data_IF_639722573759
#
_entry.id   IF_639722573759
#
_cell.length_a   1.000
_cell.length_b   1.000
_cell.length_c   1.000
_cell.angle_alpha   90.00
_cell.angle_beta   90.00
_cell.angle_gamma   90.00
#
_symmetry.space_group_name_H-M   'P 1'
#
loop_
_entity.id
_entity.type
_entity.pdbx_description
1 polymer ?
#
# COMPACT_ATOMS: atom_id res chain seq x y z
N UNK A 1 -50.86 -82.54 -62.01
CA UNK A 1 -50.46 -81.35 -61.56
C UNK A 1 -51.00 -80.14 -60.61
N UNK A 2 -50.62 -80.24 -59.33
CA UNK A 2 -50.95 -78.99 -58.95
C UNK A 2 -50.36 -78.35 -58.20
N UNK A 3 -49.57 -77.28 -58.76
CA UNK A 3 -48.61 -75.52 -58.60
C UNK A 3 -48.95 -75.77 -57.19
N UNK A 4 -47.61 -75.32 -56.62
CA UNK A 4 -47.78 -74.71 -54.79
C UNK A 4 -47.55 -73.30 -55.03
N UNK A 5 -48.16 -72.88 -54.28
CA UNK A 5 -47.42 -71.02 -54.41
C UNK A 5 -46.69 -70.69 -52.90
N UNK A 6 -45.27 -70.76 -53.61
CA UNK A 6 -44.28 -70.59 -52.06
C UNK A 6 -44.24 -68.79 -51.82
N UNK A 7 -45.42 -68.16 -51.13
CA UNK A 7 -44.75 -67.50 -50.08
C UNK A 7 -43.52 -66.65 -49.79
N UNK A 8 -43.17 -65.80 -50.27
CA UNK A 8 -41.90 -65.43 -49.83
C UNK A 8 -41.68 -63.99 -49.23
N UNK A 9 -41.68 -64.92 -47.75
CA UNK A 9 -41.73 -63.47 -46.67
C UNK A 9 -40.76 -62.78 -46.80
N UNK A 10 -40.70 -61.66 -46.91
CA UNK A 10 -39.48 -60.32 -47.22
C UNK A 10 -39.26 -60.23 -45.65
N UNK A 11 -38.26 -60.42 -45.22
CA UNK A 11 -37.60 -59.77 -43.70
C UNK A 11 -37.10 -58.10 -43.64
N UNK A 12 -38.09 -57.07 -43.33
CA UNK A 12 -37.12 -55.89 -42.99
C UNK A 12 -36.23 -55.84 -41.62
N UNK A 13 -35.16 -55.74 -41.99
CA UNK A 13 -33.98 -55.45 -41.46
C UNK A 13 -33.72 -54.06 -41.33
N UNK A 14 -34.31 -53.41 -39.87
CA UNK A 14 -34.41 -52.09 -39.58
C UNK A 14 -32.64 -51.92 -38.98
N UNK A 15 -31.98 -51.46 -39.25
CA UNK A 15 -30.95 -50.97 -38.92
C UNK A 15 -30.83 -49.98 -37.70
N UNK A 16 -30.81 -49.65 -36.56
CA UNK A 16 -30.92 -48.59 -35.85
C UNK A 16 -29.84 -48.37 -35.43
N UNK A 17 -29.23 -47.23 -35.88
CA UNK A 17 -28.04 -46.74 -35.55
C UNK A 17 -27.93 -46.02 -34.19
N UNK A 18 -27.30 -47.08 -33.04
CA UNK A 18 -27.14 -47.11 -31.41
C UNK A 18 -26.09 -46.08 -31.43
N UNK A 19 -26.12 -44.91 -30.55
CA UNK A 19 -24.96 -44.27 -30.44
C UNK A 19 -24.48 -44.70 -29.28
N UNK A 20 -22.88 -44.92 -29.17
CA UNK A 20 -21.84 -45.30 -27.84
C UNK A 20 -22.07 -44.28 -26.74
N UNK A 21 -22.89 -43.25 -26.52
CA UNK A 21 -22.55 -42.48 -25.84
C UNK A 21 -23.20 -42.97 -24.56
N UNK A 22 -22.68 -42.79 -23.21
CA UNK A 22 -23.25 -43.34 -22.18
C UNK A 22 -24.01 -41.76 -21.29
N UNK A 23 -25.29 -41.86 -20.60
CA UNK A 23 -26.06 -41.06 -20.26
C UNK A 23 -26.62 -41.41 -19.58
N UNK A 24 -26.02 -40.79 -18.00
CA UNK A 24 -26.28 -41.04 -16.66
C UNK A 24 -27.75 -40.13 -15.88
N UNK A 25 -28.89 -40.22 -16.10
CA UNK A 25 -29.74 -39.18 -16.03
C UNK A 25 -30.45 -38.09 -17.16
N UNK A 26 -29.63 -38.16 -18.41
CA UNK A 26 -29.73 -37.44 -19.42
C UNK A 26 -30.09 -38.42 -20.87
N UNK A 27 -31.29 -38.78 -21.22
CA UNK A 27 -31.50 -39.01 -22.55
C UNK A 27 -30.96 -38.47 -24.19
N UNK A 28 -29.96 -37.75 -23.98
CA UNK A 28 -29.38 -36.39 -24.99
C UNK A 28 -28.28 -36.07 -23.93
N UNK A 29 -26.70 -36.79 -24.16
CA UNK A 29 -25.95 -36.26 -23.55
C UNK A 29 -25.21 -35.27 -24.81
N UNK A 30 -24.57 -34.65 -24.82
CA UNK A 30 -23.66 -33.58 -25.03
C UNK A 30 -22.87 -34.20 -26.07
N UNK A 31 -22.89 -34.17 -27.25
CA UNK A 31 -21.85 -34.86 -28.46
C UNK A 31 -20.75 -34.26 -28.11
N UNK A 32 -20.17 -33.84 -27.28
CA UNK A 32 -18.76 -33.65 -26.88
C UNK A 32 -18.17 -34.23 -25.76
N UNK A 33 -19.10 -35.13 -25.06
CA UNK A 33 -19.25 -35.87 -24.38
C UNK A 33 -19.27 -37.72 -24.65
N UNK A 34 -17.98 -38.67 -24.03
CA UNK A 34 -18.17 -39.89 -24.12
C UNK A 34 -19.67 -40.50 -22.69
N UNK A 35 -19.23 -39.68 -21.57
CA UNK A 35 -19.90 -40.17 -20.68
C UNK A 35 -20.58 -38.54 -20.06
N UNK A 36 -21.88 -38.59 -20.04
CA UNK A 36 -22.27 -37.48 -19.14
C UNK A 36 -23.21 -37.88 -17.98
N UNK A 37 -23.04 -37.23 -16.97
CA UNK A 37 -23.58 -37.32 -15.36
C UNK A 37 -24.46 -36.16 -15.23
N UNK A 38 -26.10 -36.17 -15.39
CA UNK A 38 -26.61 -35.08 -15.10
C UNK A 38 -28.00 -35.40 -13.96
N UNK A 39 -27.75 -34.32 -12.82
CA UNK A 39 -28.32 -34.91 -11.55
C UNK A 39 -28.53 -33.73 -10.82
N UNK A 40 -29.27 -32.60 -10.32
CA UNK A 40 -29.45 -31.83 -9.36
C UNK A 40 -29.20 -32.20 -8.32
N UNK A 41 -28.91 -33.00 -7.78
CA UNK A 41 -28.65 -33.98 -6.25
C UNK A 41 -27.96 -35.05 -6.20
N UNK A 42 -27.38 -35.38 -7.57
CA UNK A 42 -26.43 -36.29 -7.24
C UNK A 42 -25.14 -35.95 -7.95
N UNK A 43 -23.94 -36.65 -7.19
CA UNK A 43 -22.54 -36.16 -7.46
C UNK A 43 -21.56 -37.75 -8.09
N UNK A 44 -20.71 -37.50 -9.06
CA UNK A 44 -19.96 -38.66 -8.94
C UNK A 44 -18.75 -39.04 -7.55
N UNK A 45 -18.94 -40.16 -7.34
CA UNK A 45 -18.00 -40.62 -5.85
C UNK A 45 -16.99 -40.76 -6.75
N UNK A 46 -15.72 -40.84 -6.70
CA UNK A 46 -14.31 -41.01 -7.38
C UNK A 46 -13.59 -42.10 -6.68
N UNK A 47 -12.94 -43.06 -7.47
CA UNK A 47 -12.03 -43.64 -7.02
C UNK A 47 -11.40 -43.48 -5.56
N UNK A 48 -11.28 -43.76 -4.42
CA UNK A 48 -10.59 -43.53 -3.50
C UNK A 48 -8.96 -44.06 -3.22
N UNK A 49 -8.42 -43.81 -2.98
CA UNK A 49 -6.68 -44.48 -2.96
C UNK A 49 -6.18 -43.33 -1.97
N UNK A 50 -5.21 -44.03 -1.27
CA UNK A 50 -4.15 -43.53 -0.32
C UNK A 50 -2.85 -43.32 -0.68
N UNK A 51 -2.70 -42.16 -1.46
CA UNK A 51 -1.21 -41.77 -2.22
C UNK A 51 -0.41 -41.54 -1.32
N UNK A 52 1.15 -41.88 -1.56
CA UNK A 52 1.99 -41.90 -0.27
C UNK A 52 2.79 -41.03 -0.71
N UNK A 53 2.83 -39.62 -1.92
CA UNK A 53 3.73 -38.72 -2.08
C UNK A 53 3.37 -38.02 -4.01
N UNK A 54 3.38 -37.24 -4.11
CA UNK A 54 3.35 -36.39 -5.32
C UNK A 54 3.94 -37.06 -6.26
N UNK A 55 5.14 -37.66 -6.07
CA UNK A 55 6.05 -37.92 -6.69
C UNK A 55 6.05 -39.76 -7.12
N UNK A 56 4.89 -40.25 -6.55
CA UNK A 56 5.18 -41.86 -6.67
C UNK A 56 3.60 -42.31 -7.11
N UNK A 57 3.88 -43.22 -8.25
CA UNK A 57 2.59 -43.23 -8.62
C UNK A 57 1.70 -44.72 -7.74
N UNK A 58 1.87 -45.18 -6.81
CA UNK A 58 1.55 -45.94 -5.57
C UNK A 58 -0.24 -45.14 -5.53
N UNK A 59 -1.15 -45.78 -5.04
CA UNK A 59 -1.44 -47.80 -5.26
C UNK A 59 -1.34 -48.01 -6.98
N UNK A 60 -0.67 -47.04 -8.08
CA UNK A 60 -0.93 -47.55 -9.14
C UNK A 60 0.41 -48.30 -9.50
N UNK A 61 0.40 -49.24 -10.42
CA UNK A 61 2.20 -49.26 -10.91
C UNK A 61 2.59 -47.99 -12.28
N UNK A 62 1.85 -47.21 -12.46
CA UNK A 62 2.77 -46.26 -13.28
C UNK A 62 2.06 -45.06 -12.89
N UNK A 63 2.30 -43.87 -13.38
CA UNK A 63 1.56 -42.65 -13.31
C UNK A 63 0.85 -43.09 -14.77
N UNK A 64 -0.63 -42.54 -14.96
CA UNK A 64 -1.16 -42.51 -16.04
C UNK A 64 -1.78 -41.08 -16.09
N UNK A 65 -1.56 -40.33 -17.22
CA UNK A 65 -1.76 -38.99 -17.85
C UNK A 65 -3.39 -38.81 -17.68
N UNK A 66 -4.15 -37.81 -17.09
CA UNK A 66 -5.58 -37.53 -17.41
C UNK A 66 -6.45 -38.60 -16.32
N UNK A 67 -5.99 -39.39 -15.63
CA UNK A 67 -6.47 -40.06 -14.45
C UNK A 67 -6.41 -39.30 -13.35
N UNK A 68 -8.08 -39.44 -12.75
CA UNK A 68 -8.57 -38.68 -11.42
C UNK A 68 -9.10 -39.89 -10.42
N UNK A 69 -8.58 -39.28 -9.09
CA UNK A 69 -9.08 -40.26 -8.25
C UNK A 69 -9.39 -39.06 -6.88
N UNK A 70 -9.79 -39.50 -5.79
CA UNK A 70 -9.94 -38.96 -4.08
C UNK A 70 -9.02 -39.55 -3.21
N UNK A 71 -8.12 -39.05 -3.20
CA UNK A 71 -7.01 -39.07 -2.23
C UNK A 71 -7.48 -39.44 -1.00
N UNK A 72 -7.17 -40.01 0.22
CA UNK A 72 -7.79 -40.34 1.36
C UNK A 72 -6.42 -39.73 2.40
N UNK A 73 -5.19 -39.94 1.86
CA UNK A 73 -4.50 -39.56 2.97
C UNK A 73 -3.37 -38.45 3.52
N UNK A 74 -2.89 -37.96 4.38
CA UNK A 74 -2.10 -37.62 4.33
C UNK A 74 -0.95 -37.79 4.84
N UNK A 75 0.39 -37.85 3.49
CA UNK A 75 1.49 -38.67 3.68
C UNK A 75 2.78 -38.02 2.49
N UNK A 76 3.77 -38.52 2.90
CA UNK A 76 5.30 -37.88 2.80
C UNK A 76 5.93 -36.41 3.00
N UNK A 77 6.49 -35.49 2.48
CA UNK A 77 7.30 -34.65 3.14
C UNK A 77 7.76 -33.32 1.75
N UNK A 78 7.26 -32.15 1.93
CA UNK A 78 7.15 -31.26 1.44
C UNK A 78 8.79 -31.29 0.73
N UNK A 79 8.90 -31.25 -0.77
CA UNK A 79 7.68 -30.83 -1.22
C UNK A 79 6.32 -31.19 -2.10
N UNK A 80 6.68 -32.99 -1.94
CA UNK A 80 6.27 -33.50 -2.88
C UNK A 80 4.78 -34.46 -1.35
N UNK A 81 4.83 -33.75 -0.52
CA UNK A 81 3.63 -34.03 0.65
C UNK A 81 2.26 -34.36 -0.47
N UNK A 82 1.24 -34.97 0.10
CA UNK A 82 -0.13 -34.88 -0.44
C UNK A 82 -0.94 -34.65 0.97
N UNK A 83 -1.89 -34.57 0.78
CA UNK A 83 -3.21 -34.27 1.86
C UNK A 83 -5.04 -34.82 1.28
N UNK A 84 -5.60 -35.16 2.07
CA UNK A 84 -7.11 -36.12 1.99
C UNK A 84 -7.59 -34.24 0.14
N UNK A 85 -8.04 -34.93 -0.85
CA UNK A 85 -8.16 -33.69 -1.63
C UNK A 85 -8.60 -34.44 -2.83
N UNK A 86 -9.24 -34.26 -4.08
CA UNK A 86 -9.70 -34.47 -5.56
C UNK A 86 -7.69 -34.21 -6.70
N UNK A 87 -7.28 -35.79 -6.84
CA UNK A 87 -5.95 -35.28 -7.78
C UNK A 87 -6.13 -35.58 -9.16
N UNK A 88 -5.58 -35.46 -9.79
CA UNK A 88 -5.40 -35.73 -11.54
C UNK A 88 -3.71 -36.33 -11.79
N UNK A 89 -3.71 -36.72 -12.48
CA UNK A 89 -2.47 -37.48 -12.98
C UNK A 89 -1.88 -36.73 -14.02
N UNK A 90 -0.98 -35.97 -14.34
CA UNK A 90 -0.30 -35.23 -15.07
C UNK A 90 1.05 -36.07 -16.12
N UNK A 91 0.47 -37.44 -15.96
CA UNK A 91 1.78 -38.74 -16.68
C UNK A 91 3.07 -38.49 -16.14
N UNK A 92 3.44 -37.97 -15.09
CA UNK A 92 4.99 -37.96 -14.05
C UNK A 92 4.37 -37.60 -12.62
N UNK A 93 3.48 -37.03 -12.32
CA UNK A 93 2.72 -37.08 -10.63
C UNK A 93 1.65 -36.95 -10.26
N UNK A 94 1.09 -37.20 -9.41
CA UNK A 94 -0.26 -36.02 -8.61
C UNK A 94 -0.60 -35.11 -8.69
N UNK A 95 -1.16 -33.97 -9.55
CA UNK A 95 -1.78 -32.83 -8.93
C UNK A 95 -2.95 -32.77 -7.94
N UNK A 96 -2.64 -32.24 -6.78
CA UNK A 96 -4.13 -31.62 -5.82
C UNK A 96 -4.73 -30.65 -6.66
N UNK A 97 -5.97 -30.86 -7.13
CA UNK A 97 -6.63 -29.87 -7.49
C UNK A 97 -7.57 -29.17 -6.56
N UNK A 98 -6.37 -28.23 -6.12
CA UNK A 98 -6.81 -27.00 -5.06
C UNK A 98 -7.76 -26.05 -6.25
N UNK A 99 -8.96 -26.30 -5.80
CA UNK A 99 -10.11 -25.05 -5.99
C UNK A 99 -10.16 -23.76 -5.17
N UNK A 100 -8.91 -23.06 -5.03
CA UNK A 100 -8.53 -21.55 -4.96
C UNK A 100 -8.41 -21.00 -3.28
N UNK A 101 -6.94 -21.48 -3.40
CA UNK A 101 -6.00 -20.80 -2.06
C UNK A 101 -6.15 -18.90 -2.64
N UNK A 102 -6.62 -18.63 -3.61
CA UNK A 102 -6.45 -17.13 -4.01
C UNK A 102 -7.78 -16.69 -4.78
N UNK A 103 -9.06 -17.59 -4.00
CA UNK A 103 -10.13 -17.03 -4.13
C UNK A 103 -10.11 -15.73 -3.08
N UNK A 104 -10.61 -14.44 -2.99
CA UNK A 104 -10.84 -13.15 -1.99
C UNK A 104 -11.81 -13.91 -1.00
N UNK A 105 -11.25 -13.43 0.14
CA UNK A 105 -12.21 -13.90 1.32
C UNK A 105 -12.83 -12.67 2.23
N UNK A 106 -13.95 -12.35 2.41
CA UNK A 106 -14.50 -11.49 3.40
C UNK A 106 -13.69 -10.36 4.18
N UNK A 107 -13.37 -9.25 3.96
CA UNK A 107 -12.58 -8.53 4.80
C UNK A 107 -10.90 -8.27 3.87
N UNK A 108 -10.76 -9.11 3.08
CA UNK A 108 -9.36 -9.04 2.37
C UNK A 108 -9.62 -7.25 1.53
N UNK A 109 -8.15 -6.55 1.74
CA UNK A 109 -8.41 -5.55 1.12
C UNK A 109 -7.21 -5.75 0.03
N UNK A 110 -7.04 -4.90 -1.04
CA UNK A 110 -5.95 -4.88 -2.47
C UNK A 110 -6.26 -3.76 -2.67
N UNK A 111 -4.83 -3.13 -3.41
CA UNK A 111 -4.91 -1.99 -3.86
C UNK A 111 -5.34 -2.24 -5.32
N UNK A 112 -5.53 -0.94 -6.46
CA UNK A 112 -6.08 -1.48 -7.51
C UNK A 112 -6.20 0.24 -8.45
N UNK A 113 -6.14 0.29 -9.93
CA UNK A 113 -6.71 1.51 -10.56
C UNK A 113 -8.14 1.83 -11.30
N UNK A 114 -9.18 0.31 -10.65
CA UNK A 114 -10.43 0.85 -10.93
C UNK A 114 -10.97 1.48 -9.77
N UNK A 115 -11.88 2.67 -10.45
CA UNK A 115 -12.43 3.44 -10.00
C UNK A 115 -13.55 3.38 -9.63
N UNK A 116 -14.14 2.39 -10.00
CA UNK A 116 -15.90 1.77 -9.53
C UNK A 116 -15.96 0.63 -8.69
N UNK A 117 -16.76 0.26 -7.66
CA UNK A 117 -16.88 -1.27 -7.26
C UNK A 117 -16.92 -2.63 -8.52
N UNK A 118 -16.12 -3.90 -8.49
CA UNK A 118 -16.35 -4.91 -8.62
C UNK A 118 -16.09 -6.14 -8.69
N UNK A 119 -16.98 -7.02 -8.88
CA UNK A 119 -16.94 -8.53 -8.43
C UNK A 119 -16.50 -9.01 -7.21
N UNK A 120 -17.45 -7.95 -6.30
CA UNK A 120 -17.85 -8.35 -4.53
C UNK A 120 -17.06 -7.60 -3.79
N UNK A 121 -15.69 -6.35 -4.65
CA UNK A 121 -15.23 -5.23 -4.04
C UNK A 121 -15.76 -4.34 -4.28
N UNK A 122 -15.37 -3.58 -2.81
CA UNK A 122 -16.17 -2.23 -2.54
C UNK A 122 -14.89 -1.43 -2.06
N UNK A 123 -15.16 -0.18 -2.97
CA UNK A 123 -14.32 0.95 -2.37
C UNK A 123 -14.05 1.81 -1.22
N UNK A 124 -13.25 1.93 -0.64
CA UNK A 124 -12.72 2.55 0.67
C UNK A 124 -12.53 3.70 0.97
N UNK A 125 -14.07 4.34 0.44
CA UNK A 125 -13.91 5.75 0.49
C UNK A 125 -14.83 6.43 1.37
N UNK A 126 -15.18 6.02 2.55
CA UNK A 126 -15.94 6.32 3.92
C UNK A 126 -17.85 6.37 3.69
N UNK A 127 -18.29 5.97 2.31
CA UNK A 127 -19.73 5.71 1.90
C UNK A 127 -20.36 4.67 3.27
N UNK A 128 -21.36 5.04 3.37
CA UNK A 128 -22.59 4.64 4.16
C UNK A 128 -22.54 2.96 3.87
N UNK A 129 -23.00 2.22 4.77
CA UNK A 129 -23.27 0.56 4.55
C UNK A 129 -24.57 0.48 3.56
N UNK A 130 -25.67 1.57 4.29
CA UNK A 130 -26.66 1.54 3.14
C UNK A 130 -26.77 1.46 1.87
N UNK A 131 -25.61 2.23 0.98
CA UNK A 131 -25.34 2.41 -0.09
C UNK A 131 -24.91 0.77 -0.98
N UNK A 132 -24.43 0.10 -0.26
CA UNK A 132 -24.37 -1.49 -0.77
C UNK A 132 -25.24 -2.28 -0.88
N UNK A 133 -25.23 -3.32 -1.86
CA UNK A 133 -25.96 -4.37 -2.09
C UNK A 133 -26.33 -5.13 -0.57
N UNK A 134 -27.07 -6.10 -0.19
CA UNK A 134 -27.78 -6.74 0.94
C UNK A 134 -26.38 -7.99 1.30
N UNK A 135 -25.89 -8.13 0.26
CA UNK A 135 -24.95 -8.93 1.00
C UNK A 135 -23.58 -8.44 1.32
N UNK A 136 -23.27 -7.02 0.58
CA UNK A 136 -22.38 -6.27 1.44
C UNK A 136 -22.45 -5.47 2.46
N UNK A 137 -23.97 -5.64 2.76
CA UNK A 137 -24.27 -4.73 4.68
C UNK A 137 -24.16 -6.12 5.70
N UNK A 138 -24.71 -7.02 5.07
CA UNK A 138 -24.50 -7.90 5.93
C UNK A 138 -23.19 -8.21 6.20
N UNK A 139 -22.22 -8.61 4.57
CA UNK A 139 -20.30 -9.06 5.41
C UNK A 139 -19.76 -8.20 6.23
N UNK A 140 -20.13 -6.54 5.68
CA UNK A 140 -19.58 -5.30 6.19
C UNK A 140 -19.91 -5.25 7.64
N UNK A 141 -21.07 -5.51 8.43
CA UNK A 141 -21.39 -5.63 9.57
C UNK A 141 -20.95 -6.57 10.03
N UNK A 142 -20.74 -8.12 9.12
CA UNK A 142 -19.95 -9.16 10.37
C UNK A 142 -18.39 -8.64 10.98
N UNK A 143 -17.87 -7.70 9.87
CA UNK A 143 -16.69 -7.10 9.91
C UNK A 143 -16.32 -5.89 10.96
N UNK A 144 -17.15 -5.60 11.83
CA UNK A 144 -17.91 -4.76 12.69
C UNK A 144 -18.16 -3.07 12.14
N UNK A 145 -17.89 -3.17 10.48
CA UNK A 145 -18.40 -1.88 10.17
C UNK A 145 -20.40 -1.61 9.90
N UNK A 146 -20.62 -1.25 11.26
CA UNK A 146 -22.18 -0.94 11.03
C UNK A 146 -22.75 0.43 10.72
N UNK A 147 -21.61 1.39 10.20
CA UNK A 147 -22.51 3.04 9.54
C UNK A 147 -21.97 3.51 8.43
N UNK A 148 -20.72 3.06 8.00
CA UNK A 148 -19.81 3.51 7.05
C UNK A 148 -18.41 2.41 6.70
N UNK A 149 -18.38 2.33 5.71
CA UNK A 149 -17.05 1.93 5.16
C UNK A 149 -15.58 2.10 6.04
N UNK A 150 -14.35 2.04 6.07
CA UNK A 150 -13.58 2.68 6.27
C UNK A 150 -13.10 3.86 5.66
N UNK A 151 -12.54 4.81 5.43
CA UNK A 151 -11.72 5.62 4.39
C UNK A 151 -10.54 5.55 4.41
N UNK A 152 -9.80 5.21 2.95
CA UNK A 152 -8.43 5.63 3.17
C UNK A 152 -7.84 6.27 2.14
N UNK A 153 -8.96 7.19 1.39
CA UNK A 153 -7.79 8.57 1.00
C UNK A 153 -7.01 9.25 1.44
N UNK A 154 -5.89 9.57 1.16
CA UNK A 154 -4.76 10.05 1.24
C UNK A 154 -3.99 9.72 2.82
N UNK A 155 -4.57 8.01 3.04
CA UNK A 155 -3.94 7.02 4.12
C UNK A 155 -3.34 6.22 3.33
N UNK A 156 -1.92 5.81 4.38
CA UNK A 156 -1.35 4.72 4.13
C UNK A 156 -2.27 3.31 5.56
N UNK A 157 -2.03 2.42 4.80
CA UNK A 157 -2.77 1.20 5.53
C UNK A 157 -2.17 0.90 6.43
N UNK A 158 -1.61 0.27 7.76
CA UNK A 158 -0.74 -0.26 8.54
C UNK A 158 -1.83 -1.17 9.60
N UNK A 159 -0.82 -2.02 9.71
CA UNK A 159 -1.18 -3.13 10.76
C UNK A 159 -1.52 -2.60 12.48
N UNK A 160 -2.88 -2.94 12.99
CA UNK A 160 -3.78 -2.46 13.78
C UNK A 160 -2.30 -2.99 15.21
N UNK A 161 -2.47 -2.27 16.09
CA UNK A 161 -1.61 -2.92 17.56
C UNK A 161 -3.12 -3.24 18.45
N UNK A 162 -2.83 -3.83 19.61
CA UNK A 162 -3.48 -4.40 20.45
C UNK A 162 -4.43 -3.47 21.03
N UNK A 163 -4.24 -1.97 21.04
CA UNK A 163 -5.04 -1.05 21.52
C UNK A 163 -5.98 -0.27 20.68
N UNK A 164 -5.50 -0.05 19.14
CA UNK A 164 -6.13 0.42 18.53
C UNK A 164 -7.38 -0.52 18.12
N UNK A 165 -8.31 0.34 17.55
CA UNK A 165 -9.78 -0.14 16.82
C UNK A 165 -9.52 -0.26 15.74
N UNK A 166 -10.09 -1.13 15.02
CA UNK A 166 -9.84 -1.60 13.61
C UNK A 166 -10.47 -0.39 12.79
N UNK A 167 -9.90 0.00 11.22
CA UNK A 167 -10.10 1.12 10.50
C UNK A 167 -10.39 2.45 11.74
N UNK A 168 -9.41 2.65 12.81
CA UNK A 168 -9.34 3.89 13.46
C UNK A 168 -8.37 4.51 12.26
N UNK A 169 -8.65 6.24 12.29
CA UNK A 169 -7.79 7.00 11.72
C UNK A 169 -7.36 7.77 12.67
N UNK A 170 -5.54 8.12 12.33
CA UNK A 170 -4.65 8.69 13.47
C UNK A 170 -3.61 8.68 12.74
N UNK A 171 -2.85 9.45 13.19
CA UNK A 171 -1.47 9.87 13.10
C UNK A 171 -1.52 11.51 12.68
N UNK A 172 0.03 11.91 13.37
CA UNK A 172 0.06 13.67 12.74
C UNK A 172 1.05 13.33 11.94
N UNK A 173 1.03 14.36 10.84
CA UNK A 173 2.38 14.54 9.81
C UNK A 173 3.07 15.25 10.30
N UNK A 174 4.19 14.81 11.45
CA UNK A 174 5.10 15.19 12.09
C UNK A 174 6.33 15.34 11.50
N UNK A 175 7.06 16.19 11.05
CA UNK A 175 8.21 16.38 10.14
C UNK A 175 9.33 17.57 11.38
N UNK A 176 10.71 17.15 10.87
CA UNK A 176 12.12 17.67 11.23
C UNK A 176 11.90 19.10 10.32
N UNK A 177 12.22 19.95 10.80
CA UNK A 177 12.47 21.00 9.65
C UNK A 177 14.02 21.23 10.39
N UNK A 178 14.79 21.75 9.32
CA UNK A 178 15.84 21.41 9.29
C UNK A 178 16.37 23.19 8.87
N UNK A 179 17.70 23.69 9.55
CA UNK A 179 17.73 25.44 9.22
C UNK A 179 17.56 25.61 8.11
N UNK A 180 17.65 24.62 7.10
CA UNK A 180 17.86 25.18 5.17
C UNK A 180 16.07 24.97 4.94
N UNK A 181 15.02 24.58 5.86
CA UNK A 181 13.99 24.71 5.37
C UNK A 181 13.09 25.94 5.90
N UNK A 182 13.95 27.05 6.97
CA UNK A 182 13.93 28.00 7.12
C UNK A 182 13.90 29.22 6.06
N UNK A 183 13.24 30.40 6.61
CA UNK A 183 13.33 31.82 5.38
C UNK A 183 14.35 32.18 6.52
N UNK A 184 15.57 32.70 5.38
CA UNK A 184 16.94 33.07 5.60
C UNK A 184 16.02 35.12 5.68
N UNK A 185 15.95 34.95 7.00
CA UNK A 185 15.43 36.53 7.86
C UNK A 185 17.09 37.02 8.67
N UNK A 186 16.88 38.15 7.88
CA UNK A 186 17.81 39.25 8.09
C UNK A 186 17.58 39.91 9.61
N UNK A 187 18.18 39.28 10.38
CA UNK A 187 18.37 40.13 11.85
C UNK A 187 19.11 41.06 12.03
N UNK A 188 18.28 42.64 12.16
CA UNK A 188 18.95 43.83 12.48
C UNK A 188 18.95 44.35 13.46
N UNK A 189 20.07 45.34 14.32
CA UNK A 189 19.60 45.70 15.27
C UNK A 189 20.57 46.53 15.42
N UNK A 190 20.25 47.24 16.59
CA UNK A 190 20.74 48.49 16.83
C UNK A 190 21.19 48.97 18.11
N UNK A 191 22.53 48.95 18.36
CA UNK A 191 22.79 49.44 20.34
C UNK A 191 21.76 50.20 20.19
N UNK A 192 21.53 50.35 22.04
CA UNK A 192 20.67 50.98 22.44
C UNK A 192 21.34 52.09 23.65
N UNK A 193 22.50 51.81 23.25
CA UNK A 193 23.29 53.14 24.25
C UNK A 193 24.90 53.14 23.47
N UNK A 194 24.53 55.05 23.08
CA UNK A 194 25.89 55.27 22.16
C UNK A 194 27.01 55.04 22.96
N UNK A 195 28.41 54.25 23.16
CA UNK A 195 29.12 54.11 23.81
C UNK A 195 30.24 55.20 24.06
N UNK A 196 29.68 56.03 24.73
CA UNK A 196 30.59 57.22 25.63
C UNK A 196 32.28 57.19 25.10
N UNK A 197 32.94 57.68 24.38
CA UNK A 197 34.07 57.54 24.70
C UNK A 197 34.65 59.00 24.54
N UNK A 198 36.34 58.99 24.55
CA UNK A 198 36.73 59.99 24.82
C UNK A 198 38.10 60.08 24.01
N UNK A 199 39.13 61.04 23.23
CA UNK A 199 40.15 60.93 22.27
C UNK A 199 41.24 61.36 22.94
N UNK A 200 42.32 60.99 23.14
CA UNK A 200 43.84 62.09 23.37
C UNK A 200 44.10 62.69 22.29
N UNK A 201 44.47 64.30 22.55
CA UNK A 201 45.20 64.50 21.43
C UNK A 201 46.07 66.18 22.07
N UNK A 202 47.15 65.97 21.69
CA UNK A 202 48.20 66.81 22.06
C UNK A 202 47.91 68.32 21.70
N UNK A 203 47.49 69.06 22.51
CA UNK A 203 47.70 70.39 22.02
C UNK A 203 49.01 71.11 22.40
N UNK A 204 49.63 71.43 21.08
CA UNK A 204 50.86 71.96 20.90
C UNK A 204 51.23 73.36 21.16
N UNK A 205 51.21 74.05 21.83
CA UNK A 205 50.96 75.28 22.76
C UNK A 205 52.38 75.62 21.72
N UNK A 206 52.17 76.68 21.20
CA UNK A 206 53.22 77.68 20.08
C UNK A 206 52.53 79.17 20.10
N UNK A 207 52.03 79.67 21.13
CA UNK A 207 51.76 81.16 20.94
C UNK A 207 52.29 81.51 22.59
N UNK A 208 53.01 82.40 22.38
CA UNK A 208 53.61 83.77 22.70
C UNK A 208 52.52 84.74 22.96
N UNK A 209 51.88 84.66 24.50
CA UNK A 209 50.62 85.21 25.02
C UNK A 209 51.01 86.37 25.25
N UNK A 210 51.20 87.73 25.03
CA UNK A 210 51.72 89.11 25.44
C UNK A 210 50.66 89.43 26.39
N UNK A 211 50.70 89.16 28.02
CA UNK A 211 49.71 90.03 28.48
C UNK A 211 50.15 90.71 29.24
N UNK A 212 49.16 92.07 28.78
CA UNK A 212 50.02 93.61 29.18
C UNK A 212 49.16 93.57 30.37
N UNK A 213 49.58 93.83 31.80
CA UNK A 213 49.22 94.39 32.99
C UNK A 213 50.24 95.11 33.58
N UNK A 214 49.75 96.80 33.60
CA UNK A 214 50.42 97.81 33.57
C UNK A 214 52.14 97.74 33.94
N UNK A 215 52.81 97.57 32.54
CA UNK A 215 54.08 98.51 32.61
C UNK A 215 55.04 97.35 32.16
N UNK A 216 55.23 96.09 32.46
CA UNK A 216 56.33 95.08 31.73
C UNK A 216 55.98 93.86 31.24
N UNK A 217 56.16 93.63 30.19
CA UNK A 217 55.67 92.67 29.11
C UNK A 217 56.61 91.36 30.12
N UNK A 218 55.54 90.56 30.35
CA UNK A 218 56.20 88.48 30.77
C UNK A 218 55.26 87.94 29.47
N UNK A 219 56.39 87.11 29.55
CA UNK A 219 56.35 86.32 28.63
C UNK A 219 55.73 84.70 29.56
N UNK A 220 54.73 84.27 29.27
CA UNK A 220 54.36 82.59 29.78
C UNK A 220 54.13 81.63 28.81
N UNK A 221 55.36 81.01 29.17
CA UNK A 221 55.30 79.60 27.76
C UNK A 221 54.56 78.71 28.47
N UNK A 222 53.66 78.44 27.72
CA UNK A 222 52.36 77.16 27.76
C UNK A 222 52.72 76.03 27.31
N UNK A 223 53.04 75.35 28.19
CA UNK A 223 53.97 73.59 27.77
C UNK A 223 52.55 72.75 26.40
N UNK A 224 53.62 71.98 26.26
CA UNK A 224 52.69 71.36 25.08
C UNK A 224 52.10 69.84 26.60
N UNK A 225 50.36 70.14 26.31
CA UNK A 225 49.66 69.61 26.86
C UNK A 225 48.53 68.51 26.58
N UNK A 226 48.96 67.44 26.66
CA UNK A 226 48.17 66.20 25.94
C UNK A 226 46.59 66.23 27.03
N UNK A 227 45.82 66.68 26.60
CA UNK A 227 44.28 66.78 26.91
C UNK A 227 43.54 65.53 26.01
N UNK A 228 42.39 65.63 26.86
CA UNK A 228 41.75 64.61 26.74
C UNK A 228 40.22 65.26 26.48
N UNK A 229 39.67 65.09 25.24
CA UNK A 229 38.47 65.56 24.47
C UNK A 229 37.28 65.33 25.75
N UNK A 230 36.38 66.26 25.72
CA UNK A 230 34.71 65.33 26.63
C UNK A 230 34.73 64.64 25.39
N UNK A 231 33.78 63.27 26.55
CA UNK A 231 32.92 62.16 25.88
C UNK A 231 31.32 63.15 24.66
N UNK A 232 31.99 62.75 23.78
CA UNK A 232 31.34 63.67 22.80
C UNK A 232 31.02 63.16 21.29
N UNK A 233 30.16 62.29 21.03
CA UNK A 233 29.83 61.38 19.97
C UNK A 233 29.34 60.23 19.88
N UNK A 234 28.33 60.48 20.58
CA UNK A 234 26.84 59.41 20.35
C UNK A 234 26.47 59.12 18.67
N UNK A 235 27.62 57.90 18.89
CA UNK A 235 27.26 56.92 17.34
C UNK A 235 26.03 55.48 17.48
N UNK A 236 25.69 54.81 16.74
CA UNK A 236 25.08 53.69 17.03
C UNK A 236 25.57 52.89 15.98
N UNK A 237 25.75 51.35 16.50
CA UNK A 237 26.23 50.53 15.51
C UNK A 237 25.02 49.56 15.01
N UNK A 238 24.86 49.34 13.89
CA UNK A 238 24.15 48.57 13.42
C UNK A 238 24.61 47.55 12.89
N UNK A 239 24.48 46.21 13.42
CA UNK A 239 24.53 45.05 12.92
C UNK A 239 23.27 44.26 11.67
N UNK A 240 23.78 43.27 11.05
CA UNK A 240 22.18 42.78 10.60
C UNK A 240 23.51 40.77 10.64
N UNK A 241 22.25 40.13 10.75
CA UNK A 241 23.05 38.43 10.67
C UNK A 241 22.05 37.57 10.14
N UNK A 242 22.08 37.04 9.15
CA UNK A 242 21.14 36.36 8.32
C UNK A 242 21.05 35.03 9.26
N UNK A 243 19.47 34.68 9.21
CA UNK A 243 19.45 33.48 10.25
C UNK A 243 19.83 31.97 9.48
N UNK A 244 20.31 32.12 8.40
CA UNK A 244 21.06 31.06 7.98
C UNK A 244 19.94 30.15 7.30
N UNK A 245 18.67 30.61 6.91
CA UNK A 245 18.08 29.54 6.36
C UNK A 245 18.12 29.74 4.97
N UNK A 246 18.01 28.60 3.70
CA UNK A 246 18.02 28.74 2.34
C UNK A 246 16.40 28.70 1.69
N UNK A 247 15.00 28.46 2.70
CA UNK A 247 13.94 28.20 1.60
C UNK A 247 13.88 26.73 1.22
N UNK A 248 14.30 26.17 1.21
CA UNK A 248 14.11 24.66 1.09
C UNK A 248 13.17 23.86 1.17
N UNK A 249 12.03 23.65 0.33
CA UNK A 249 11.01 23.19 0.15
C UNK A 249 10.59 22.04 0.92
N UNK A 250 9.87 21.82 2.24
CA UNK A 250 9.72 20.63 2.61
C UNK A 250 8.86 19.16 2.08
N UNK A 251 9.26 18.03 1.56
CA UNK A 251 9.14 17.20 1.09
C UNK A 251 7.91 16.09 1.69
N UNK A 252 6.72 16.44 2.02
CA UNK A 252 6.15 15.87 3.10
C UNK A 252 5.05 14.07 2.21
N UNK A 253 5.95 13.22 1.74
CA UNK A 253 5.73 12.06 1.44
C UNK A 253 6.82 10.96 1.42
N UNK A 254 7.20 9.96 1.87
CA UNK A 254 7.95 8.85 0.89
C UNK A 254 7.91 8.65 -0.76
N UNK A 255 8.55 8.27 -1.65
CA UNK A 255 7.92 8.04 -3.02
C UNK A 255 6.87 7.23 -3.10
N UNK A 256 5.64 7.21 -3.40
CA UNK A 256 4.44 6.36 -3.58
C UNK A 256 3.39 6.89 -5.01
N UNK A 257 3.12 5.99 -5.60
CA UNK A 257 2.30 5.86 -6.43
C UNK A 257 0.62 5.81 -5.56
N UNK A 258 0.05 6.55 -6.14
CA UNK A 258 -1.51 6.67 -5.70
C UNK A 258 -2.41 6.06 -6.57
N UNK A 259 -3.10 4.78 -5.69
CA UNK A 259 -3.99 4.00 -6.18
C UNK A 259 -5.39 3.68 -5.23
N UNK A 260 -6.40 3.37 -5.96
CA UNK A 260 -7.38 2.92 -5.03
C UNK A 260 -7.37 1.55 -3.88
N UNK A 261 -8.09 1.74 -2.76
CA UNK A 261 -8.56 0.75 -2.18
C UNK A 261 -9.55 -0.13 -2.08
N UNK A 262 -9.91 -1.35 -2.16
CA UNK A 262 -10.71 -2.30 -2.04
C UNK A 262 -10.98 -2.87 -0.92
N UNK A 263 -12.47 -3.18 0.09
CA UNK A 263 -12.48 -4.54 0.56
C UNK A 263 -13.18 -5.32 -0.13
N UNK A 264 -13.16 -6.69 0.00
CA UNK A 264 -14.18 -7.68 -0.51
C UNK A 264 -14.91 -7.99 0.57
N UNK A 265 -16.43 -8.07 0.09
CA UNK A 265 -17.36 -8.26 0.99
C UNK A 265 -18.50 -8.90 0.03
N UNK A 266 -18.00 -10.26 -1.02
CA UNK A 266 -19.00 -10.76 -1.73
C UNK A 266 -19.62 -10.31 -2.46
N UNK A 267 -19.76 -11.56 -3.68
CA UNK A 267 -20.98 -11.18 -4.75
C UNK A 267 -22.05 -11.29 -4.65
#
# INVERSE_FOLDING_TARGET
MRTRLFYTSIGILFFAIVKSQVGIGTPSPSNSAILELNSSNKGLLMNTVSLTSLNSASPMGSHVEGMWVYNTATAGTSPNNVIPGLYYNDGAKWVLMSINDNLPRIGDIKSSVVTTDHDGWYLLNGRNITALPTIGQTNASSLGFTTTLPNSSDRILKGKNTSEALAAVGGNNSYSITQANLPNLNITGTTAQSGAHTHNYTNRGVNYWNYNSGGQNTTRTINTETRTTGAAGDHQHTFSVPSGGTNVAINQYPKHMVVQNFIYLGK
#
